data_IF_878967395090
#
_entry.id   IF_878967395090
#
_cell.length_a   1.000
_cell.length_b   1.000
_cell.length_c   1.000
_cell.angle_alpha   90.00
_cell.angle_beta   90.00
_cell.angle_gamma   90.00
#
_symmetry.space_group_name_H-M   'P 1'
#
loop_
_entity.id
_entity.type
_entity.pdbx_description
1 polymer ?
#
# COMPACT_ATOMS: atom_id res chain seq x y z
N UNK A 1 2.66 -4.70 -17.78
CA UNK A 1 1.20 -4.95 -18.30
C UNK A 1 1.14 -5.39 -19.90
N UNK A 2 1.56 -5.47 -20.83
CA UNK A 2 1.78 -6.03 -21.81
C UNK A 2 1.83 -7.81 -21.57
N UNK A 3 2.90 -8.54 -21.30
CA UNK A 3 2.56 -9.97 -20.88
C UNK A 3 1.33 -10.22 -19.88
N UNK A 4 0.74 -9.50 -19.18
CA UNK A 4 -0.32 -9.73 -18.56
C UNK A 4 -1.77 -9.75 -19.52
N UNK A 5 -1.22 -9.34 -20.95
CA UNK A 5 -2.54 -8.41 -21.63
C UNK A 5 -3.38 -7.93 -20.44
N UNK A 6 -2.75 -6.90 -19.79
CA UNK A 6 -3.57 -5.66 -19.38
C UNK A 6 -3.90 -6.47 -17.54
N UNK A 7 -4.31 -7.61 -17.74
CA UNK A 7 -4.74 -8.53 -16.41
C UNK A 7 -3.76 -8.27 -14.82
N UNK A 8 -2.68 -8.08 -14.59
CA UNK A 8 -2.18 -7.88 -13.51
C UNK A 8 -1.82 -6.26 -13.00
N UNK A 9 -2.29 -7.03 -11.70
CA UNK A 9 -2.22 -6.00 -10.77
C UNK A 9 -0.49 -5.90 -10.38
N UNK A 10 0.03 -4.48 -10.13
CA UNK A 10 1.22 -4.58 -10.34
C UNK A 10 1.53 -3.75 -8.63
N UNK A 11 2.26 -3.98 -7.43
CA UNK A 11 2.82 -3.22 -6.98
C UNK A 11 4.57 -3.47 -6.88
N UNK A 12 5.56 -2.56 -6.25
CA UNK A 12 6.52 -2.57 -6.25
C UNK A 12 7.43 -2.11 -4.89
N UNK A 13 8.50 -2.40 -4.33
CA UNK A 13 9.29 -1.37 -3.74
C UNK A 13 9.72 -0.16 -3.91
N UNK A 14 10.15 -0.28 -4.72
CA UNK A 14 10.45 1.21 -5.65
C UNK A 14 9.67 1.89 -6.33
N UNK A 15 9.69 3.14 -6.48
CA UNK A 15 9.04 4.17 -7.43
C UNK A 15 8.97 3.11 -9.00
N UNK A 16 8.40 3.33 -9.61
CA UNK A 16 8.39 3.18 -10.80
C UNK A 16 7.09 3.78 -12.07
N UNK A 17 7.19 4.30 -13.02
CA UNK A 17 6.52 5.61 -13.61
C UNK A 17 5.10 4.40 -14.10
N UNK A 18 3.81 4.70 -13.88
CA UNK A 18 2.74 4.66 -14.80
C UNK A 18 2.91 3.61 -16.31
N UNK A 19 2.29 2.77 -16.18
CA UNK A 19 2.91 1.96 -17.75
C UNK A 19 1.21 1.99 -18.73
N UNK A 20 1.56 2.35 -19.42
CA UNK A 20 -0.12 2.51 -20.89
C UNK A 20 0.05 0.97 -21.47
N UNK A 21 -1.36 0.40 -21.41
CA UNK A 21 -1.87 -0.62 -22.14
C UNK A 21 -2.98 -0.65 -22.91
N UNK A 22 -3.33 -0.61 -23.98
CA UNK A 22 -4.06 -0.55 -25.20
C UNK A 22 -4.72 1.06 -24.80
N UNK A 23 -3.84 1.80 -25.06
CA UNK A 23 -4.48 3.28 -24.34
C UNK A 23 -4.91 3.96 -23.30
N UNK A 24 -5.05 2.98 -22.27
CA UNK A 24 -5.32 3.01 -20.99
C UNK A 24 -3.71 3.25 -20.06
N UNK A 25 -3.43 4.33 -19.03
CA UNK A 25 -2.65 4.34 -18.56
C UNK A 25 -2.83 3.47 -16.65
N UNK A 26 -1.95 3.05 -16.72
CA UNK A 26 -2.21 2.35 -15.29
C UNK A 26 -0.91 2.70 -14.29
N UNK A 27 -1.69 3.23 -13.30
CA UNK A 27 -0.27 3.18 -12.10
C UNK A 27 0.26 1.76 -11.49
N UNK A 28 1.82 2.40 -10.98
CA UNK A 28 2.12 1.08 -10.58
C UNK A 28 2.04 1.79 -9.08
N UNK A 29 1.76 0.96 -8.02
CA UNK A 29 1.81 1.21 -6.86
C UNK A 29 3.10 0.84 -6.04
N UNK A 30 3.72 1.92 -5.34
CA UNK A 30 4.55 1.82 -4.51
C UNK A 30 4.26 0.89 -3.44
N UNK A 31 4.72 -0.59 -2.97
CA UNK A 31 4.37 -1.28 -1.70
C UNK A 31 5.41 -1.13 -1.07
N UNK A 32 5.46 -0.24 0.41
CA UNK A 32 7.16 0.36 0.85
C UNK A 32 6.08 -0.12 2.21
N UNK A 33 6.93 -0.51 3.17
CA UNK A 33 7.06 -0.33 4.74
C UNK A 33 6.64 0.77 5.59
N UNK A 34 7.07 1.70 4.85
CA UNK A 34 6.56 3.13 5.18
C UNK A 34 4.85 3.11 5.60
N UNK A 35 4.03 2.13 5.11
CA UNK A 35 3.31 2.55 5.11
C UNK A 35 2.20 1.65 6.40
N UNK A 36 3.32 0.80 7.14
CA UNK A 36 3.27 -0.08 8.40
C UNK A 36 3.88 0.40 9.38
N UNK A 37 5.31 0.76 9.42
CA UNK A 37 6.43 0.96 10.28
C UNK A 37 5.80 2.27 11.41
N UNK A 38 5.43 3.41 10.98
CA UNK A 38 5.51 4.43 11.76
C UNK A 38 3.93 3.87 12.53
N UNK A 39 3.59 3.74 11.69
CA UNK A 39 1.89 3.19 12.55
C UNK A 39 1.72 2.21 13.60
N UNK A 40 2.76 1.13 13.67
CA UNK A 40 3.32 0.20 14.47
C UNK A 40 3.87 0.67 15.48
N UNK A 41 5.23 1.36 15.31
CA UNK A 41 5.87 2.01 16.33
C UNK A 41 5.13 2.93 17.14
N UNK A 42 4.06 4.35 16.93
CA UNK A 42 3.25 4.89 17.68
C UNK A 42 2.76 3.55 18.46
N UNK A 43 1.63 2.47 17.72
CA UNK A 43 0.88 1.70 18.58
C UNK A 43 1.52 1.24 19.60
N UNK A 44 2.89 0.46 19.35
CA UNK A 44 3.69 -0.08 20.14
C UNK A 44 4.34 1.10 21.28
N UNK A 45 4.36 2.23 21.16
CA UNK A 45 4.50 3.17 22.49
C UNK A 45 2.89 3.76 23.08
N UNK A 46 2.13 3.55 21.98
CA UNK A 46 1.05 4.24 23.05
C UNK A 46 0.61 2.55 24.16
N UNK A 47 0.62 1.73 23.76
CA UNK A 47 0.47 -0.02 24.23
C UNK A 47 1.56 0.00 25.62
N UNK A 48 2.90 0.74 25.35
CA UNK A 48 3.72 0.35 26.50
C UNK A 48 4.15 -0.76 26.21
N UNK A 49 3.83 -1.64 24.42
CA UNK A 49 4.33 -3.04 24.16
C UNK A 49 5.96 -3.29 24.01
N UNK A 50 6.02 -4.28 24.84
CA UNK A 50 7.47 -5.35 25.21
C UNK A 50 8.37 -5.46 23.74
N UNK A 51 6.97 -6.21 22.88
CA UNK A 51 7.22 -6.80 22.26
C UNK A 51 6.08 -6.99 20.94
N UNK A 52 6.72 -7.29 19.47
CA UNK A 52 5.65 -6.90 18.31
C UNK A 52 5.22 -8.38 18.04
N UNK A 53 3.81 -8.44 17.95
CA UNK A 53 3.46 -10.01 17.81
C UNK A 53 2.82 -10.03 16.30
N UNK A 54 2.78 -10.87 15.83
CA UNK A 54 2.16 -11.65 14.47
C UNK A 54 0.55 -10.35 14.06
N UNK A 55 -0.09 -10.92 15.20
CA UNK A 55 -1.53 -9.87 15.09
C UNK A 55 -1.24 -8.45 15.22
N UNK A 56 -0.07 -7.93 15.99
CA UNK A 56 0.00 -6.41 15.74
C UNK A 56 0.22 -5.87 13.99
N UNK A 57 1.17 -6.84 12.98
CA UNK A 57 1.65 -6.92 11.82
C UNK A 57 0.37 -7.38 10.51
N UNK A 58 -0.59 -7.86 11.86
CA UNK A 58 -2.14 -8.72 10.96
C UNK A 58 -3.21 -7.20 11.09
N UNK A 59 -3.05 -7.04 11.85
CA UNK A 59 -4.02 -5.78 12.50
C UNK A 59 -3.59 -4.31 11.57
N UNK A 60 -2.09 -4.16 11.70
CA UNK A 60 -1.51 -3.21 10.57
C UNK A 60 -1.72 -3.33 8.90
N UNK A 61 -1.89 -4.25 8.86
CA UNK A 61 -2.21 -4.64 7.14
C UNK A 61 -3.47 -5.10 6.98
N UNK A 62 -4.33 -4.84 7.81
CA UNK A 62 -5.35 -4.94 7.43
C UNK A 62 -6.01 -3.56 7.81
N UNK A 63 -5.42 -2.84 8.25
CA UNK A 63 -5.38 -1.06 8.53
C UNK A 63 -5.66 -0.78 7.30
N UNK A 64 -4.12 -0.83 6.27
CA UNK A 64 -4.00 -0.45 5.22
C UNK A 64 -5.03 -0.82 4.69
N UNK A 65 -5.13 -2.41 4.55
CA UNK A 65 -6.52 -3.21 3.27
C UNK A 65 -7.40 -2.05 3.48
N UNK A 66 -7.99 -1.86 4.62
CA UNK A 66 -9.32 -1.06 5.03
C UNK A 66 -9.09 0.76 4.39
N UNK A 67 -8.38 1.48 4.55
CA UNK A 67 -8.11 2.49 3.94
C UNK A 67 -8.05 2.47 2.45
N UNK A 68 -7.15 1.30 1.82
CA UNK A 68 -7.47 0.99 0.35
C UNK A 68 -8.27 0.83 -0.27
N UNK A 69 -9.37 0.57 0.65
CA UNK A 69 -10.70 0.22 -0.22
C UNK A 69 -11.08 1.35 -0.11
N UNK A 70 -11.36 2.50 0.95
CA UNK A 70 -11.68 3.35 0.92
C UNK A 70 -11.17 4.01 -0.05
N UNK A 71 -10.18 4.85 0.01
CA UNK A 71 -9.52 5.48 -1.31
C UNK A 71 -10.10 5.56 -2.92
N UNK A 72 -10.33 6.42 -3.39
CA UNK A 72 -10.43 6.94 -4.94
C UNK A 72 -9.18 6.04 -5.33
N UNK A 73 -9.08 5.23 -6.26
CA UNK A 73 -7.45 5.27 -7.06
C UNK A 73 -7.68 5.54 -8.31
N UNK A 74 -6.75 5.89 -8.42
CA UNK A 74 -6.53 5.79 -10.31
C UNK A 74 -6.57 4.17 -10.73
N UNK A 75 -6.80 4.23 -12.47
CA UNK A 75 -6.24 2.46 -12.88
C UNK A 75 -5.32 2.09 -12.89
N UNK A 76 -5.15 0.80 -12.23
CA UNK A 76 -4.09 -0.22 -11.27
C UNK A 76 -3.62 0.36 -10.28
N UNK A 77 -3.76 1.49 -9.20
CA UNK A 77 -3.17 1.56 -7.79
C UNK A 77 -4.33 1.06 -7.00
N UNK A 78 -3.10 0.30 -6.49
CA UNK A 78 -3.92 -0.54 -4.97
C UNK A 78 -3.45 -0.66 -3.55
N UNK A 79 -2.70 0.96 -3.55
CA UNK A 79 -2.55 1.44 -2.46
C UNK A 79 -2.63 3.18 -2.42
N UNK A 80 -2.83 3.89 -1.39
CA UNK A 80 -3.40 4.99 -2.03
C UNK A 80 -1.72 5.70 -2.10
N UNK A 81 -1.87 6.94 -2.39
CA UNK A 81 -0.22 7.79 -2.47
C UNK A 81 0.41 8.08 -0.94
N UNK A 82 1.73 7.27 -0.80
CA UNK A 82 2.23 8.10 0.34
C UNK A 82 2.20 8.78 0.77
N UNK A 83 1.73 10.22 -0.01
CA UNK A 83 1.83 11.29 0.56
C UNK A 83 0.74 12.21 1.33
N UNK A 84 -0.50 10.62 1.39
CA UNK A 84 -1.75 10.98 2.18
C UNK A 84 -1.80 10.13 3.30
N UNK A 85 -0.71 9.65 3.43
CA UNK A 85 -0.77 8.23 4.39
C UNK A 85 -0.54 8.67 6.00
N UNK A 86 -0.63 9.58 6.21
CA UNK A 86 -0.86 10.31 7.90
C UNK A 86 -1.66 11.18 8.20
N UNK A 87 -2.49 11.03 7.17
CA UNK A 87 -3.86 12.09 6.86
C UNK A 87 -5.44 10.83 7.10
#
# INVERSE_FOLDING_TARGET
MNWSRGKAIIATGSPFPPTTFNGQTFEVSQCNNSYIFPGIGLGVLAAQATSISDNMLMAASQALADISMEYQKAPGAILPPIKVIRD
#
